data_IF_926915989439
#
_entry.id   IF_926915989439
#
_cell.length_a   1.000
_cell.length_b   1.000
_cell.length_c   1.000
_cell.angle_alpha   90.00
_cell.angle_beta   90.00
_cell.angle_gamma   90.00
#
_symmetry.space_group_name_H-M   'P 1'
#
loop_
_entity.id
_entity.type
_entity.pdbx_description
1 polymer ?
#
# COMPACT_ATOMS: atom_id res chain seq x y z
N UNK A 1 16.53 3.05 -3.27
CA UNK A 1 16.95 2.09 -2.45
C UNK A 1 15.81 1.00 -1.99
N UNK A 2 16.22 0.35 -3.44
CA UNK A 2 15.20 -1.56 -3.71
C UNK A 2 16.58 -2.19 -4.21
N UNK A 3 18.03 -1.68 -3.63
CA UNK A 3 19.11 -2.75 -3.94
C UNK A 3 19.33 -3.46 -2.70
N UNK A 4 18.10 -3.62 -1.81
CA UNK A 4 18.83 -4.52 -0.33
C UNK A 4 17.81 -5.56 0.30
N UNK A 5 16.69 -5.57 -0.63
CA UNK A 5 15.29 -6.38 -0.07
C UNK A 5 16.00 -7.86 -0.59
N UNK A 6 15.05 -8.87 0.39
CA UNK A 6 15.38 -10.47 -0.05
C UNK A 6 14.42 -10.29 -1.66
N UNK A 7 14.61 -11.82 -1.96
CA UNK A 7 13.23 -11.74 -3.11
C UNK A 7 11.97 -11.77 -2.29
N UNK A 8 11.87 -12.15 -1.33
CA UNK A 8 10.32 -12.32 -0.37
C UNK A 8 10.32 -11.40 -0.14
N UNK A 9 10.53 -10.24 -0.14
CA UNK A 9 10.54 -8.72 0.59
C UNK A 9 10.42 -8.05 -0.63
N UNK A 10 10.88 -8.19 -1.59
CA UNK A 10 10.59 -7.76 -3.00
C UNK A 10 9.65 -8.56 -4.07
N UNK A 11 9.29 -9.06 -3.61
CA UNK A 11 7.63 -9.92 -3.87
C UNK A 11 6.66 -9.44 -3.41
N UNK A 12 6.66 -8.88 -1.80
CA UNK A 12 5.41 -8.04 -0.84
C UNK A 12 5.78 -7.06 -1.31
N UNK A 13 6.60 -6.33 -1.25
CA UNK A 13 6.98 -4.80 -2.52
C UNK A 13 5.95 -4.39 -3.74
N UNK A 14 6.45 -5.46 -4.83
CA UNK A 14 5.40 -5.91 -5.80
C UNK A 14 4.53 -5.43 -5.79
N UNK A 15 3.70 -6.72 -5.28
CA UNK A 15 2.06 -6.89 -4.80
C UNK A 15 1.53 -5.78 -4.19
N UNK A 16 2.43 -5.02 -3.63
CA UNK A 16 1.32 -4.19 -2.56
C UNK A 16 1.58 -2.88 -3.41
N UNK A 17 2.39 -2.44 -3.99
CA UNK A 17 2.80 -1.31 -4.88
C UNK A 17 1.70 -1.72 -5.96
N UNK A 18 1.39 -2.66 -6.85
CA UNK A 18 0.24 -2.99 -8.04
C UNK A 18 -1.26 -2.89 -7.25
N UNK A 19 -1.45 -3.51 -5.87
CA UNK A 19 -2.50 -3.24 -5.30
C UNK A 19 -3.14 -1.97 -5.30
N UNK A 20 -2.34 -0.67 -4.94
CA UNK A 20 -2.82 0.60 -4.70
C UNK A 20 -3.29 1.73 -5.71
N UNK A 21 -2.30 0.71 -6.61
CA UNK A 21 -3.45 1.03 -8.58
C UNK A 21 -4.95 0.96 -8.79
N UNK A 22 -5.26 0.15 -7.76
CA UNK A 22 -6.96 -0.03 -7.81
C UNK A 22 -7.68 1.06 -6.59
N UNK A 23 -7.06 1.47 -6.10
CA UNK A 23 -7.77 2.65 -4.94
C UNK A 23 -7.73 3.65 -5.54
N UNK A 24 -9.05 4.22 -5.47
CA UNK A 24 -9.27 5.57 -6.45
C UNK A 24 -9.82 6.44 -5.17
N UNK A 25 -10.46 8.04 -5.50
CA UNK A 25 -10.54 9.00 -4.75
C UNK A 25 -12.13 8.49 -3.94
N UNK A 26 -12.23 8.96 -2.87
CA UNK A 26 -13.24 8.47 -2.47
C UNK A 26 -13.38 7.04 -1.37
N UNK A 27 -12.61 6.06 -2.21
CA UNK A 27 -12.90 4.60 -1.35
C UNK A 27 -12.99 4.59 -0.20
N UNK A 28 -13.74 3.79 0.92
CA UNK A 28 -13.62 3.00 2.13
C UNK A 28 -12.95 1.91 1.82
N UNK A 29 -11.78 1.79 2.21
CA UNK A 29 -10.15 0.54 1.84
C UNK A 29 -9.79 0.42 3.40
N UNK A 30 -10.14 -1.33 3.17
CA UNK A 30 -9.89 -2.21 4.93
C UNK A 30 -8.26 -2.28 4.56
N UNK A 31 -7.77 -1.97 5.40
CA UNK A 31 -6.41 -2.12 5.80
C UNK A 31 -5.97 -3.30 6.40
N UNK A 32 -5.33 -4.34 6.10
CA UNK A 32 -5.03 -5.60 6.43
C UNK A 32 -3.77 -5.63 7.57
N UNK A 33 -3.77 -6.98 7.87
CA UNK A 33 -2.68 -6.75 9.05
C UNK A 33 -1.59 -7.76 8.37
N UNK A 34 0.12 -7.76 8.67
CA UNK A 34 1.05 -8.08 8.12
C UNK A 34 1.62 -7.60 7.52
N UNK A 35 3.28 -8.02 6.95
CA UNK A 35 4.15 -7.65 6.58
C UNK A 35 4.15 -7.04 4.64
N UNK A 36 3.32 -7.86 4.30
CA UNK A 36 2.81 -7.37 3.02
C UNK A 36 1.69 -5.86 2.96
N UNK A 37 0.76 -5.95 4.02
CA UNK A 37 0.54 -5.30 4.07
C UNK A 37 1.15 -3.71 4.34
N UNK A 38 1.76 -3.78 5.49
CA UNK A 38 2.46 -2.43 5.74
C UNK A 38 3.26 -2.26 4.49
N UNK A 39 4.07 -2.48 3.59
CA UNK A 39 4.05 -2.13 2.31
C UNK A 39 3.17 -1.08 1.78
N UNK A 40 1.93 -1.94 1.53
CA UNK A 40 0.58 -1.15 0.88
C UNK A 40 0.33 -0.04 1.24
N UNK A 41 0.34 -0.33 2.95
CA UNK A 41 -0.05 1.23 3.56
C UNK A 41 1.09 2.18 3.11
N UNK A 42 2.29 1.77 3.39
CA UNK A 42 3.36 2.67 2.63
C UNK A 42 3.51 3.52 1.17
N UNK A 43 3.21 2.57 0.37
CA UNK A 43 2.78 3.01 -0.90
C UNK A 43 1.56 3.45 -1.24
N UNK A 44 0.27 3.77 -0.75
CA UNK A 44 -0.66 4.30 -0.56
C UNK A 44 -0.80 5.49 0.20
N UNK A 45 0.26 5.73 0.83
CA UNK A 45 0.34 7.02 1.74
C UNK A 45 0.86 8.08 0.36
N UNK A 46 2.00 7.37 -0.48
CA UNK A 46 2.74 7.36 -1.12
C UNK A 46 1.72 8.40 -2.47
N UNK A 47 0.92 7.52 -2.82
CA UNK A 47 -0.39 8.02 -3.89
C UNK A 47 -0.90 9.01 -3.53
N UNK A 48 -1.55 8.82 -1.96
CA UNK A 48 -2.36 10.20 -1.51
C UNK A 48 -1.86 11.22 -1.38
N UNK A 49 -0.32 11.46 -0.74
CA UNK A 49 0.89 12.14 -0.97
C UNK A 49 0.93 13.08 -2.36
N UNK A 50 0.72 12.11 -3.68
CA UNK A 50 1.20 12.44 -5.27
C UNK A 50 -0.09 13.12 -5.98
N UNK A 51 -1.24 12.46 -6.10
CA UNK A 51 -2.36 12.54 -6.45
C UNK A 51 -3.28 13.21 -5.62
N UNK A 52 -3.58 13.72 -3.86
CA UNK A 52 -4.32 14.43 -3.35
C UNK A 52 -5.96 13.28 -3.39
N UNK A 53 -5.79 12.24 -3.43
CA UNK A 53 -6.62 11.86 -3.66
C UNK A 53 -7.35 11.01 -1.97
N UNK A 54 -8.47 11.34 -1.43
CA UNK A 54 -8.75 10.78 0.04
C UNK A 54 -9.63 9.67 -0.07
N UNK A 55 -9.20 9.03 1.09
CA UNK A 55 -10.02 7.45 1.41
C UNK A 55 -10.46 7.81 2.65
N UNK A 56 -10.80 6.62 3.18
CA UNK A 56 -11.63 6.47 4.61
C UNK A 56 -10.45 5.15 4.52
N UNK A 57 -9.63 5.20 5.61
CA UNK A 57 -9.09 3.49 6.01
C UNK A 57 -10.02 2.81 6.96
N UNK A 58 -10.14 1.29 7.31
CA UNK A 58 -10.60 0.58 8.37
C UNK A 58 -9.86 -0.36 8.53
N UNK A 59 -8.95 -0.15 9.66
CA UNK A 59 -8.23 -1.24 10.14
C UNK A 59 -8.64 -2.79 10.17
N UNK A 60 -7.88 -3.42 10.28
CA UNK A 60 -8.14 -4.93 10.83
C UNK A 60 -7.57 -5.38 12.02
N UNK A 61 -6.32 -4.49 12.17
CA UNK A 61 -5.33 -4.91 13.91
C UNK A 61 -4.75 -3.28 14.65
#
# INVERSE_FOLDING_TARGET
MTEELSPIDRAKFVAAKRAVDFIEDGMRVGLGTGSTAAWMVRCLAEKIQHEGIRIKGVPTS
#
